data_IF_522050956729
#
_entry.id   IF_522050956729
#
_cell.length_a   1.000
_cell.length_b   1.000
_cell.length_c   1.000
_cell.angle_alpha   90.00
_cell.angle_beta   90.00
_cell.angle_gamma   90.00
#
_symmetry.space_group_name_H-M   'P 1'
#
loop_
_entity.id
_entity.type
_entity.pdbx_description
1 polymer ?
#
# COMPACT_ATOMS: atom_id res chain seq x y z
N UNK A 1 -11.16 2.96 9.52
CA UNK A 1 -11.41 2.77 8.35
C UNK A 1 -11.43 1.50 8.21
N UNK A 2 -12.70 0.35 7.97
CA UNK A 2 -13.33 -1.31 7.99
C UNK A 2 -12.98 -1.02 6.18
N UNK A 3 -11.96 -1.17 5.77
CA UNK A 3 -11.89 -1.42 4.28
C UNK A 3 -11.92 -3.28 4.38
N UNK A 4 -12.01 -3.66 4.89
CA UNK A 4 -11.94 -5.47 4.81
C UNK A 4 -13.03 -5.46 5.29
N UNK A 5 -14.12 -4.95 5.74
CA UNK A 5 -15.78 -4.76 5.88
C UNK A 5 -16.31 -4.71 4.24
N UNK A 6 -15.78 -3.95 3.59
CA UNK A 6 -16.41 -3.30 2.79
C UNK A 6 -16.23 -4.30 1.69
N UNK A 7 -14.75 -4.69 1.83
CA UNK A 7 -14.68 -5.73 0.52
C UNK A 7 -14.97 -6.92 1.02
N UNK A 8 -15.51 -8.00 1.88
CA UNK A 8 -16.20 -8.63 2.34
C UNK A 8 -18.08 -8.37 1.82
N UNK A 9 -18.72 -7.10 2.06
CA UNK A 9 -19.78 -6.81 1.24
C UNK A 9 -19.66 -6.66 -0.47
N UNK A 10 -18.58 -6.07 -0.77
CA UNK A 10 -18.20 -6.00 -2.13
C UNK A 10 -18.91 -7.55 -2.88
N UNK A 11 -17.36 -8.51 -2.55
CA UNK A 11 -17.57 -9.80 -3.05
C UNK A 11 -19.02 -10.72 -2.44
N UNK A 12 -19.83 -10.35 -1.00
CA UNK A 12 -20.73 -11.38 -0.67
C UNK A 12 -22.28 -10.11 -1.84
N UNK A 13 -22.25 -9.26 -2.55
CA UNK A 13 -22.93 -8.86 -3.18
C UNK A 13 -22.79 -8.97 -5.36
N UNK A 14 -21.43 -8.99 -5.67
CA UNK A 14 -20.73 -9.16 -6.79
C UNK A 14 -20.13 -10.06 -6.88
N UNK A 15 -19.82 -11.56 -6.39
CA UNK A 15 -19.14 -12.88 -6.34
C UNK A 15 -18.22 -13.31 -7.47
N UNK A 16 -18.68 -12.21 -8.80
CA UNK A 16 -17.64 -12.52 -10.18
C UNK A 16 -17.02 -11.39 -10.86
N UNK A 17 -15.78 -11.37 -11.00
CA UNK A 17 -14.97 -12.00 -10.81
C UNK A 17 -14.76 -12.21 -9.21
N UNK A 18 -14.32 -13.62 -8.82
CA UNK A 18 -13.93 -13.76 -7.49
C UNK A 18 -12.31 -13.17 -6.83
N UNK A 19 -12.86 -12.14 -5.43
CA UNK A 19 -11.36 -11.69 -5.39
C UNK A 19 -11.56 -12.73 -3.84
N UNK A 20 -10.40 -13.67 -3.60
CA UNK A 20 -9.81 -13.89 -2.39
C UNK A 20 -10.04 -13.23 -1.10
N UNK A 21 -10.47 -12.60 -0.44
CA UNK A 21 -10.65 -12.07 1.33
C UNK A 21 -9.50 -12.62 1.82
N UNK A 22 -9.45 -13.74 2.11
CA UNK A 22 -8.81 -14.46 3.32
C UNK A 22 -7.74 -15.60 2.73
N UNK A 23 -6.36 -15.70 2.72
CA UNK A 23 -5.34 -16.68 2.76
C UNK A 23 -4.75 -16.98 4.02
N UNK A 24 -4.23 -17.89 4.36
CA UNK A 24 -3.32 -17.67 5.12
C UNK A 24 -1.54 -16.93 4.94
N UNK A 25 -1.09 -17.33 3.48
CA UNK A 25 0.15 -16.44 3.14
C UNK A 25 -0.42 -14.86 3.06
N UNK A 26 -1.96 -14.56 2.61
CA UNK A 26 -2.01 -13.39 2.72
C UNK A 26 -2.07 -12.88 3.66
N UNK A 27 -2.62 -13.35 4.67
CA UNK A 27 -3.11 -13.04 6.11
C UNK A 27 -1.23 -12.76 7.29
N UNK A 28 -0.33 -13.86 6.53
CA UNK A 28 1.29 -13.47 7.08
C UNK A 28 1.76 -12.15 6.07
N UNK A 29 1.41 -11.98 5.11
CA UNK A 29 2.09 -11.54 4.27
C UNK A 29 1.60 -9.71 4.66
N UNK A 30 0.15 -9.35 5.15
CA UNK A 30 -0.44 -8.38 5.66
C UNK A 30 0.21 -7.95 7.24
N UNK A 31 0.70 -8.68 7.84
CA UNK A 31 0.78 -8.96 8.94
C UNK A 31 2.79 -8.53 9.02
N UNK A 32 3.31 -8.96 8.16
CA UNK A 32 4.93 -8.44 7.90
C UNK A 32 5.24 -7.27 7.56
N UNK A 33 4.43 -7.22 6.49
CA UNK A 33 4.41 -5.40 5.73
C UNK A 33 3.77 -4.76 6.61
N UNK A 34 2.69 -4.76 7.61
CA UNK A 34 2.04 -3.74 8.53
C UNK A 34 3.52 -3.33 9.95
N UNK A 35 4.05 -4.38 10.10
CA UNK A 35 5.72 -4.55 10.89
C UNK A 35 6.91 -3.55 10.16
N UNK A 36 6.99 -4.42 9.03
CA UNK A 36 8.13 -3.78 8.11
C UNK A 36 7.89 -1.61 8.02
N UNK A 37 6.64 -1.79 7.37
CA UNK A 37 6.63 -0.32 6.69
C UNK A 37 6.24 0.52 7.59
N UNK A 38 5.68 0.02 8.52
CA UNK A 38 5.06 1.37 9.38
C UNK A 38 6.38 2.28 10.24
N UNK A 39 7.49 1.84 10.23
CA UNK A 39 8.21 2.65 11.24
C UNK A 39 9.17 3.55 10.41
N UNK A 40 9.07 2.93 8.44
CA UNK A 40 9.75 3.57 7.92
C UNK A 40 8.80 4.79 7.22
N UNK A 41 7.45 4.35 7.01
CA UNK A 41 6.59 5.10 6.48
C UNK A 41 6.31 6.01 8.13
N UNK A 42 6.51 6.18 9.03
CA UNK A 42 5.89 7.35 9.92
C UNK A 42 7.55 8.36 10.16
N UNK A 43 8.58 7.69 9.76
CA UNK A 43 9.25 9.08 9.44
C UNK A 43 9.51 9.17 8.05
N UNK A 44 9.34 8.82 7.08
CA UNK A 44 9.17 9.55 5.61
C UNK A 44 7.89 9.80 5.15
N UNK A 45 6.96 9.13 5.26
CA UNK A 45 5.43 9.35 4.81
C UNK A 45 4.94 10.88 5.11
N UNK A 46 4.12 10.31 6.46
CA UNK A 46 3.80 11.04 7.61
C UNK A 46 3.91 12.50 7.78
N UNK A 47 5.16 13.13 7.55
CA UNK A 47 5.47 14.44 7.66
C UNK A 47 5.14 15.28 6.06
N UNK A 48 5.40 14.17 5.32
CA UNK A 48 5.30 15.02 3.47
C UNK A 48 3.58 14.88 3.31
N UNK A 49 2.47 14.30 3.98
CA UNK A 49 1.75 14.02 3.74
C UNK A 49 0.54 15.72 3.74
N UNK A 50 1.10 16.38 3.99
CA UNK A 50 0.95 17.46 4.21
C UNK A 50 0.49 18.27 3.31
N UNK A 51 1.84 18.32 2.01
CA UNK A 51 2.18 18.83 1.02
C UNK A 51 1.28 18.01 -0.11
N UNK A 52 0.18 16.91 -0.03
CA UNK A 52 -0.65 16.33 -0.55
C UNK A 52 -2.39 17.08 -0.15
N UNK A 53 -2.59 17.41 0.77
CA UNK A 53 -3.71 17.69 1.43
C UNK A 53 -4.14 19.38 1.38
N UNK A 54 -5.18 18.78 0.94
CA UNK A 54 -5.61 20.32 1.31
C UNK A 54 -5.61 21.09 2.60
N UNK A 55 -5.69 21.79 2.29
CA UNK A 55 -5.67 23.45 3.33
C UNK A 55 -6.10 23.09 4.33
N UNK A 56 -7.54 22.87 4.61
CA UNK A 56 -8.26 22.59 5.99
C UNK A 56 -7.90 21.16 6.35
N UNK A 57 -7.57 20.29 4.86
CA UNK A 57 -7.23 18.76 6.20
C UNK A 57 -5.58 18.94 6.45
N UNK A 58 -4.86 19.44 6.01
CA UNK A 58 -3.67 19.85 6.34
C UNK A 58 -3.56 20.68 8.13
N UNK A 59 -4.36 21.13 8.44
CA UNK A 59 -4.84 22.31 9.76
C UNK A 59 -4.99 20.68 10.87
N UNK A 60 -6.28 20.35 10.04
CA UNK A 60 -6.68 19.03 10.65
C UNK A 60 -5.20 18.37 11.12
N UNK A 61 -4.99 17.71 10.46
CA UNK A 61 -3.54 17.12 10.25
C UNK A 61 -2.66 17.11 11.18
N UNK A 62 -1.99 18.09 10.88
CA UNK A 62 -1.08 18.84 11.61
C UNK A 62 -1.61 19.07 13.33
N UNK A 63 -2.54 19.26 12.82
CA UNK A 63 -2.94 19.55 14.64
C UNK A 63 -3.18 17.98 15.52
N UNK A 64 -3.56 17.31 15.00
CA UNK A 64 -4.33 15.64 15.25
C UNK A 64 -2.45 15.00 15.41
N UNK A 65 -1.90 14.77 14.75
CA UNK A 65 -0.52 14.10 14.77
C UNK A 65 0.26 14.36 15.44
N UNK A 66 0.47 16.03 15.52
CA UNK A 66 1.45 16.51 16.54
C UNK A 66 1.07 16.41 17.88
N UNK A 67 -0.18 16.59 18.11
CA UNK A 67 -0.53 16.11 19.70
C UNK A 67 0.04 14.37 19.57
N UNK A 68 -0.22 13.72 18.93
CA UNK A 68 -0.11 12.41 19.25
C UNK A 68 1.46 12.10 19.16
N UNK A 69 2.29 12.92 18.40
CA UNK A 69 3.77 12.73 18.33
C UNK A 69 4.32 13.14 19.72
N UNK A 70 3.95 14.51 20.28
CA UNK A 70 4.29 14.93 21.06
C UNK A 70 5.48 16.42 20.58
N UNK A 71 5.22 16.54 19.19
CA UNK A 71 6.42 17.16 18.72
C UNK A 71 6.00 17.80 17.64
N UNK A 72 6.64 18.91 16.49
CA UNK A 72 5.98 19.11 15.19
C UNK A 72 6.59 18.06 14.46
N UNK A 73 5.83 18.25 13.21
CA UNK A 73 5.81 16.84 12.25
C UNK A 73 7.45 16.65 11.34
N UNK A 74 7.66 18.33 11.23
CA UNK A 74 9.29 17.92 10.95
C UNK A 74 10.42 17.43 11.73
N UNK A 75 10.18 17.18 12.81
CA UNK A 75 10.96 16.43 13.58
C UNK A 75 11.63 14.89 13.27
N UNK A 76 10.22 14.57 12.49
CA UNK A 76 10.24 13.14 12.21
C UNK A 76 11.15 13.25 10.66
N UNK A 77 11.48 14.31 9.90
CA UNK A 77 12.24 14.22 8.58
C UNK A 77 13.70 14.93 8.82
N UNK A 78 14.18 13.86 10.07
CA UNK A 78 15.72 14.19 9.76
C UNK A 78 16.32 13.37 8.75
N UNK A 79 17.23 14.23 7.91
CA UNK A 79 17.63 12.96 7.03
C UNK A 79 18.83 11.11 7.67
N UNK A 80 19.18 11.51 8.74
CA UNK A 80 20.08 10.61 9.18
C UNK A 80 19.03 9.39 9.76
N UNK A 81 17.80 10.03 10.55
CA UNK A 81 17.09 9.54 10.92
C UNK A 81 16.13 8.47 9.95
N UNK A 82 15.64 9.33 8.89
CA UNK A 82 15.24 8.36 7.74
C UNK A 82 16.04 7.42 7.30
N UNK A 83 17.02 7.52 6.65
CA UNK A 83 17.77 6.81 6.54
C UNK A 83 18.03 5.74 6.77
N UNK A 84 18.33 5.63 8.93
CA UNK A 84 18.46 4.50 9.29
C UNK A 84 17.34 4.12 9.93
N UNK A 85 15.87 4.60 9.39
CA UNK A 85 14.27 4.12 9.71
C UNK A 85 13.99 3.19 8.39
N UNK A 86 14.92 3.31 6.98
CA UNK A 86 15.08 2.70 6.06
C UNK A 86 16.19 1.58 6.18
N UNK A 87 16.90 1.68 6.78
CA UNK A 87 18.18 0.36 7.19
C UNK A 87 17.69 -0.52 7.78
N UNK A 88 16.99 0.38 8.83
CA UNK A 88 16.50 -1.32 10.01
C UNK A 88 15.59 -2.07 9.36
N UNK A 89 15.00 -1.85 8.57
CA UNK A 89 13.55 -2.40 7.67
C UNK A 89 14.12 -3.16 6.41
N UNK A 90 15.37 -2.61 6.23
CA UNK A 90 15.99 -3.45 4.48
C UNK A 90 15.70 -5.32 4.60
N UNK A 91 16.02 -5.62 5.68
CA UNK A 91 15.88 -7.19 5.28
C UNK A 91 14.46 -7.57 5.53
N UNK A 92 13.32 -7.20 6.43
CA UNK A 92 12.19 -7.11 6.52
C UNK A 92 11.34 -6.87 5.32
N UNK A 93 11.43 -5.58 4.33
CA UNK A 93 11.18 -6.07 3.13
C UNK A 93 11.47 -6.57 2.15
N UNK A 94 13.03 -7.48 2.18
CA UNK A 94 13.50 -7.96 1.24
C UNK A 94 12.63 -9.69 1.03
N UNK A 95 12.82 -10.18 2.82
CA UNK A 95 12.02 -10.96 3.12
C UNK A 95 10.52 -11.15 3.26
N UNK A 96 9.75 -9.83 3.02
CA UNK A 96 8.35 -9.53 2.44
C UNK A 96 8.47 -9.90 0.78
N UNK A 97 9.18 -9.21 0.14
CA UNK A 97 9.13 -9.36 -0.93
C UNK A 97 9.12 -10.52 -1.70
N UNK A 98 9.98 -11.81 -1.37
CA UNK A 98 10.43 -12.90 -1.36
C UNK A 98 9.18 -13.55 -1.20
N UNK A 99 8.18 -13.28 0.19
CA UNK A 99 7.21 -14.27 0.52
C UNK A 99 6.36 -13.50 -0.21
N UNK A 100 5.82 -12.65 -0.89
CA UNK A 100 5.19 -11.95 -1.69
C UNK A 100 4.94 -13.14 -3.53
N UNK A 101 5.96 -13.27 -3.82
CA UNK A 101 6.33 -14.17 -4.78
C UNK A 101 6.45 -15.51 -4.82
N UNK A 102 5.94 -16.07 -3.40
CA UNK A 102 5.90 -17.39 -2.94
C UNK A 102 5.02 -18.34 -4.55
N UNK A 103 4.17 -17.82 -4.93
CA UNK A 103 3.69 -18.15 -6.26
C UNK A 103 3.68 -17.99 -7.42
N UNK A 104 4.42 -16.95 -7.88
CA UNK A 104 5.19 -16.43 -9.16
C UNK A 104 5.11 -17.33 -10.29
N UNK A 105 5.46 -18.73 -9.95
CA UNK A 105 5.43 -19.37 -11.39
C UNK A 105 3.52 -19.97 -11.46
N UNK A 106 2.91 -19.45 -10.80
CA UNK A 106 1.33 -19.57 -10.93
C UNK A 106 0.33 -18.42 -11.49
N UNK A 107 1.11 -17.30 -11.52
CA UNK A 107 0.67 -16.09 -11.99
C UNK A 107 1.29 -14.64 -11.10
N UNK A 108 1.19 -13.59 -11.75
CA UNK A 108 1.79 -12.31 -10.81
C UNK A 108 0.99 -11.95 -9.29
N UNK A 109 0.38 -12.22 -9.44
CA UNK A 109 -0.05 -12.08 -7.87
C UNK A 109 0.18 -12.86 -7.03
N UNK A 110 0.21 -12.52 -5.77
CA UNK A 110 0.17 -12.68 -4.13
C UNK A 110 -0.20 -14.21 -4.33
N UNK A 111 -1.08 -14.19 -4.07
CA UNK A 111 -1.70 -15.84 -5.05
C UNK A 111 -1.63 -16.63 -5.74
N UNK A 112 -1.30 -16.27 -6.61
CA UNK A 112 -0.66 -16.60 -8.34
C UNK A 112 -1.39 -16.07 -9.31
N UNK A 113 -3.01 -16.67 -10.06
CA UNK A 113 -3.19 -16.57 -11.53
C UNK A 113 -4.14 -15.42 -11.73
N UNK A 114 -5.02 -14.95 -10.32
CA UNK A 114 -5.70 -13.48 -10.32
C UNK A 114 -5.34 -12.48 -8.76
N UNK A 115 -6.17 -12.01 -8.44
CA UNK A 115 -6.12 -10.56 -7.60
C UNK A 115 -6.42 -11.21 -6.26
N UNK A 116 -5.78 -10.74 -5.09
CA UNK A 116 -6.57 -10.81 -3.84
C UNK A 116 -6.58 -9.94 -2.79
N UNK A 117 -7.18 -9.56 -2.00
CA UNK A 117 -7.51 -8.63 -0.75
C UNK A 117 -5.95 -8.17 -0.64
N UNK A 118 -5.01 -8.90 -0.74
CA UNK A 118 -3.60 -8.96 -0.35
C UNK A 118 -2.79 -7.99 -1.17
N UNK A 119 -2.87 -8.09 -2.79
CA UNK A 119 -2.76 -7.74 -3.47
C UNK A 119 -3.05 -6.12 -3.28
N UNK A 120 -4.16 -5.89 -3.59
CA UNK A 120 -4.77 -4.29 -3.52
C UNK A 120 -4.39 -3.75 -1.86
N UNK A 121 -4.09 -4.32 -0.53
CA UNK A 121 -3.91 -3.89 0.40
C UNK A 121 -2.01 -3.63 -0.44
N UNK A 122 -1.21 -4.44 -0.77
CA UNK A 122 -0.13 -3.84 -0.85
C UNK A 122 0.14 -2.78 -1.97
N UNK A 123 -0.66 -2.77 -2.76
CA UNK A 123 -0.86 -1.76 -4.39
C UNK A 123 -1.26 -1.02 -3.73
N UNK A 124 -2.20 -0.59 -3.04
CA UNK A 124 -2.39 0.72 -1.93
C UNK A 124 -1.75 1.07 -1.30
N UNK A 125 -1.15 0.63 0.09
CA UNK A 125 0.04 1.21 0.22
C UNK A 125 1.16 2.00 -0.50
N UNK A 126 1.80 1.14 -1.51
CA UNK A 126 2.47 1.49 -2.33
C UNK A 126 2.18 2.92 -3.14
N UNK A 127 0.56 3.01 -4.09
CA UNK A 127 0.24 4.21 -4.38
C UNK A 127 0.25 5.25 -3.52
N UNK A 128 -0.27 5.16 -2.00
CA UNK A 128 -0.27 5.62 -1.01
C UNK A 128 1.22 6.92 -0.70
N UNK A 129 2.29 5.82 -0.97
CA UNK A 129 3.55 6.45 -1.36
C UNK A 129 3.85 7.06 -2.41
N UNK A 130 3.53 6.90 -3.35
CA UNK A 130 3.74 6.90 -4.95
C UNK A 130 2.89 8.99 -4.67
N UNK A 131 1.80 8.38 -4.55
CA UNK A 131 0.87 10.00 -4.04
C UNK A 131 2.03 10.75 -2.98
N UNK A 132 2.24 10.85 -2.24
CA UNK A 132 3.15 11.75 -1.23
C UNK A 132 4.49 12.06 -1.86
N UNK A 133 5.35 11.09 -1.84
CA UNK A 133 6.55 11.05 -2.45
C UNK A 133 6.95 9.97 -3.29
N UNK A 134 7.40 10.19 -4.59
CA UNK A 134 7.87 9.55 -5.22
C UNK A 134 9.14 8.71 -5.29
N UNK A 135 10.18 9.45 -4.11
CA UNK A 135 11.34 8.77 -3.91
C UNK A 135 10.98 7.81 -2.96
N UNK A 136 10.18 7.83 -1.84
CA UNK A 136 9.54 6.96 -1.26
C UNK A 136 9.03 5.48 -1.76
N UNK A 137 7.67 5.77 -2.61
CA UNK A 137 7.93 5.00 -3.64
C UNK A 137 8.85 3.88 -4.23
N UNK A 138 9.82 4.75 -4.81
CA UNK A 138 11.20 3.95 -5.39
C UNK A 138 11.90 3.15 -4.11
N UNK A 139 12.40 3.37 -3.12
CA UNK A 139 12.42 2.71 -2.19
C UNK A 139 11.68 1.52 -1.61
N UNK A 140 10.91 1.75 -1.98
CA UNK A 140 9.62 0.09 -1.40
C UNK A 140 10.14 -0.68 -2.52
N UNK A 141 9.81 -0.16 -4.15
CA UNK A 141 9.71 -0.87 -4.93
C UNK A 141 11.26 -1.58 -5.89
N UNK A 142 11.87 -0.77 -4.99
CA UNK A 142 13.36 -1.94 -5.47
C UNK A 142 13.81 -2.71 -4.73
N UNK A 143 12.51 -3.45 -3.74
CA UNK A 143 12.76 -5.05 -3.35
C UNK A 143 12.11 -5.71 -3.97
N UNK A 144 12.10 -7.32 -4.48
CA UNK A 144 11.68 -7.64 -5.09
C UNK A 144 10.43 -7.64 -4.76
N UNK A 145 9.23 -8.45 -5.80
CA UNK A 145 7.74 -8.74 -5.58
C UNK A 145 6.95 -7.65 -5.07
N UNK A 146 7.27 -6.00 -4.64
CA UNK A 146 6.44 -5.20 -4.66
C UNK A 146 6.20 -4.29 -5.96
N UNK A 147 7.57 -4.28 -6.85
CA UNK A 147 7.16 -3.97 -8.13
C UNK A 147 6.08 -4.90 -8.98
N UNK A 148 6.47 -6.27 -9.22
CA UNK A 148 5.76 -6.80 -9.58
C UNK A 148 4.11 -6.87 -9.59
N UNK A 149 3.86 -7.20 -8.09
CA UNK A 149 2.70 -6.75 -7.53
C UNK A 149 1.63 -5.20 -8.00
N UNK A 150 2.29 -4.56 -7.66
CA UNK A 150 2.08 -3.00 -8.04
C UNK A 150 2.01 -3.31 -9.56
N UNK A 151 2.85 -3.60 -10.47
CA UNK A 151 2.12 -3.53 -11.99
C UNK A 151 1.10 -4.36 -12.40
N UNK A 152 0.85 -5.71 -11.68
CA UNK A 152 0.13 -6.22 -11.78
C UNK A 152 -1.67 -6.00 -11.66
N UNK A 153 -1.67 -5.23 -10.83
CA UNK A 153 -2.80 -4.43 -10.20
C UNK A 153 -3.11 -2.99 -10.77
N UNK A 154 -2.21 -2.83 -11.71
CA UNK A 154 -2.67 -1.53 -12.67
C UNK A 154 -3.78 -1.70 -13.50
N UNK A 155 -3.71 -2.56 -14.28
CA UNK A 155 -4.69 -2.48 -15.46
C UNK A 155 -6.42 -2.64 -14.71
N UNK A 156 -6.27 -3.44 -13.42
CA UNK A 156 -7.43 -3.82 -12.45
C UNK A 156 -7.71 -2.99 -11.78
N UNK A 157 -6.62 -1.55 -11.14
CA UNK A 157 -7.25 -0.56 -10.80
C UNK A 157 -8.05 0.72 -11.80
N UNK A 158 -7.69 0.23 -13.04
CA UNK A 158 -7.83 1.26 -14.47
C UNK A 158 -9.00 0.57 -15.28
N UNK A 159 -9.78 0.02 -14.51
CA UNK A 159 -10.68 -0.67 -15.24
C UNK A 159 -11.36 0.21 -16.59
N UNK A 160 -11.19 -0.38 -17.51
CA UNK A 160 -11.70 -0.28 -19.20
C UNK A 160 -13.05 0.03 -18.64
N UNK A 161 -13.30 1.48 -18.73
CA UNK A 161 -14.68 2.18 -18.57
C UNK A 161 -14.60 1.78 -20.18
N UNK A 162 -15.55 0.91 -20.21
CA UNK A 162 -15.79 0.68 -22.07
C UNK A 162 -16.99 1.75 -21.85
N UNK A 163 -16.66 2.97 -22.62
CA UNK A 163 -17.61 4.37 -23.03
C UNK A 163 -18.50 3.84 -23.59
N UNK A 164 -18.45 2.97 -25.08
CA UNK A 164 -20.15 2.33 -25.95
C UNK A 164 -20.98 1.32 -24.93
N UNK A 165 -20.87 1.24 -23.79
CA UNK A 165 -22.02 0.58 -22.98
C UNK A 165 -22.64 1.80 -21.96
N UNK A 166 -22.47 2.71 -22.38
CA UNK A 166 -22.69 4.44 -21.53
C UNK A 166 -23.92 4.80 -22.59
N UNK A 167 -23.61 4.85 -23.74
CA UNK A 167 -23.82 5.62 -24.82
C UNK A 167 -25.14 5.09 -25.78
N UNK A 168 -25.90 3.74 -25.23
CA UNK A 168 -26.90 2.89 -25.87
C UNK A 168 -27.83 2.60 -24.45
N UNK A 169 -28.06 3.41 -23.25
CA UNK A 169 -29.38 3.50 -22.62
C UNK A 169 -29.90 4.94 -22.66
#
# INVERSE_FOLDING_TARGET
MDSLRIAQFIEATYPDPPVPLTSELGSEIVAKARCALSPAFRTSLMPREINILSPRSQEYFRRTREASLGHPLEDLLVPEKEEQAWEAVADAMRALGELMLTNKAEGPFVLGASPSYTDFFITGSLQTAREIDEAVFQRCIKYPGFKEVYEACLPVGEGEIDEEEYMNI
#
